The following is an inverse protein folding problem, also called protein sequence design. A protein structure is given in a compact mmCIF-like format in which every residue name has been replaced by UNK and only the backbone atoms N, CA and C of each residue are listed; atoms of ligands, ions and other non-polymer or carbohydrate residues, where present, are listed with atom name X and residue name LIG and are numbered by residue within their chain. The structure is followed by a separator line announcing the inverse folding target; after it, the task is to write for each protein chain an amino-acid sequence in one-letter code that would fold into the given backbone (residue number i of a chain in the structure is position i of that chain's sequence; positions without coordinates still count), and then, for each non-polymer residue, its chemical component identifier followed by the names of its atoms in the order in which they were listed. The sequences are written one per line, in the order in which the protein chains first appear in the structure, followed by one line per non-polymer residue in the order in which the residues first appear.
data_IF_443407906120
#
_entry.id   IF_443407906120
#
_cell.length_a   1.000
_cell.length_b   1.000
_cell.length_c   1.000
_cell.angle_alpha   90.00
_cell.angle_beta   90.00
_cell.angle_gamma   90.00
#
_symmetry.space_group_name_H-M   'P 1'
#
loop_
_entity.id
_entity.type
_entity.pdbx_description
1 polymer ?
#
# COMPACT_ATOMS: atom_id res chain seq x y z
N UNK A 1 11.06 21.13 -4.03
CA UNK A 1 10.93 21.09 -2.73
C UNK A 1 10.49 19.34 -2.95
N UNK A 2 11.28 18.96 -2.14
CA UNK A 2 11.56 16.96 -2.27
C UNK A 2 10.31 16.89 -0.70
N UNK A 3 9.46 16.08 -0.71
CA UNK A 3 9.14 15.79 0.45
C UNK A 3 9.11 14.09 1.01
N UNK A 4 9.41 13.18 2.00
CA UNK A 4 9.37 12.07 1.89
C UNK A 4 7.81 11.24 2.52
N UNK A 5 7.26 10.21 2.06
CA UNK A 5 6.09 9.74 2.18
C UNK A 5 6.31 8.35 3.23
N UNK A 6 6.00 7.20 3.71
CA UNK A 6 5.70 6.42 3.93
C UNK A 6 4.41 5.60 3.42
N UNK A 7 4.41 4.76 2.44
CA UNK A 7 3.12 3.84 2.62
C UNK A 7 3.16 2.84 3.39
N UNK A 8 2.31 2.83 4.12
CA UNK A 8 1.65 0.99 5.38
C UNK A 8 1.03 0.59 4.26
N UNK A 9 1.20 -0.30 4.38
CA UNK A 9 -0.38 -2.00 4.12
C UNK A 9 -0.42 -2.29 4.65
N UNK A 10 -1.85 -2.59 5.30
CA UNK A 10 -2.14 -3.70 6.34
C UNK A 10 -2.89 -4.88 5.75
N UNK A 11 -3.56 -5.87 6.93
CA UNK A 11 -4.24 -6.83 6.67
C UNK A 11 -4.33 -7.32 5.27
N UNK A 12 -3.07 -7.91 4.66
CA UNK A 12 -3.18 -8.15 3.43
C UNK A 12 -3.45 -9.73 3.60
N UNK A 13 -4.35 -10.32 3.09
CA UNK A 13 -5.28 -11.50 3.51
C UNK A 13 -6.44 -11.71 2.95
N UNK A 14 -6.90 -12.65 2.44
CA UNK A 14 -8.28 -12.97 2.25
C UNK A 14 -8.43 -14.55 3.08
N UNK A 15 -9.78 -14.51 3.60
CA UNK A 15 -10.11 -16.02 4.13
C UNK A 15 -10.91 -17.05 2.82
N UNK A 16 -10.19 -17.99 2.61
CA UNK A 16 -10.45 -19.07 1.86
C UNK A 16 -11.01 -20.11 3.03
N UNK A 17 -12.15 -21.06 2.79
CA UNK A 17 -12.60 -22.00 4.06
C UNK A 17 -12.65 -22.00 5.38
N UNK A 18 -12.67 -20.93 5.95
CA UNK A 18 -12.35 -20.13 7.37
C UNK A 18 -11.01 -20.18 7.61
N UNK A 19 -9.93 -20.63 6.35
CA UNK A 19 -8.33 -20.09 7.30
C UNK A 19 -8.50 -18.65 5.82
N UNK A 20 -6.93 -17.75 6.91
CA UNK A 20 -6.63 -16.80 6.20
C UNK A 20 -5.57 -17.28 5.65
N UNK A 21 -5.55 -16.82 4.40
CA UNK A 21 -4.79 -16.71 3.47
C UNK A 21 -4.14 -15.78 3.12
N UNK A 22 -2.61 -15.67 2.43
CA UNK A 22 -1.98 -14.38 1.97
C UNK A 22 -2.71 -14.54 0.50
N UNK A 23 -2.37 -13.00 -0.05
CA UNK A 23 -2.84 -12.35 -1.14
C UNK A 23 -2.01 -11.77 -1.71
N UNK A 24 -2.49 -10.74 -2.49
CA UNK A 24 -1.55 -9.26 -3.69
C UNK A 24 -2.23 -8.38 -3.02
N UNK A 25 -1.37 -7.19 -3.38
CA UNK A 25 -2.20 -5.98 -3.51
C UNK A 25 -1.52 -5.48 -4.46
N UNK A 26 -2.25 -4.28 -5.34
CA UNK A 26 -1.01 -3.36 -6.05
C UNK A 26 -1.54 -1.81 -5.95
N UNK A 27 -0.49 -1.37 -5.88
CA UNK A 27 -1.07 0.36 -5.10
C UNK A 27 -0.29 1.22 -6.58
N UNK A 28 -1.19 2.13 -6.60
CA UNK A 28 -0.62 3.23 -7.57
C UNK A 28 -0.08 4.62 -6.73
N UNK A 29 0.98 5.08 -7.32
CA UNK A 29 1.44 6.33 -6.85
C UNK A 29 1.19 7.28 -7.68
N UNK A 30 0.40 8.34 -7.33
CA UNK A 30 -0.12 9.33 -8.39
C UNK A 30 1.01 10.91 -8.09
N UNK A 31 1.05 11.87 -8.79
CA UNK A 31 1.77 13.05 -8.70
C UNK A 31 0.30 13.92 -9.44
N UNK A 32 -0.59 14.42 -8.98
CA UNK A 32 -1.10 15.39 -9.37
C UNK A 32 -2.50 14.21 -9.90
N UNK A 33 -3.27 13.25 -9.34
CA UNK A 33 -3.32 12.30 -10.07
C UNK A 33 -3.29 11.31 -11.55
N UNK A 34 -1.94 11.70 -11.92
CA UNK A 34 -1.50 11.28 -12.97
C UNK A 34 -0.38 10.10 -12.03
N UNK A 35 -0.62 8.64 -12.50
CA UNK A 35 -0.18 7.61 -12.35
C UNK A 35 1.52 7.86 -12.44
N UNK A 36 2.24 7.49 -11.87
CA UNK A 36 3.90 7.66 -11.97
C UNK A 36 4.60 6.29 -11.65
N UNK A 37 4.21 5.50 -10.86
CA UNK A 37 4.78 4.31 -10.40
C UNK A 37 3.60 3.28 -9.92
N UNK A 38 3.64 2.09 -9.97
CA UNK A 38 3.15 1.51 -9.21
C UNK A 38 4.11 -0.20 -8.39
N UNK A 39 3.35 -0.81 -7.53
CA UNK A 39 3.82 -0.90 -6.95
C UNK A 39 3.05 -2.57 -6.40
N UNK A 40 3.64 -3.81 -6.39
CA UNK A 40 3.00 -5.38 -6.49
C UNK A 40 3.88 -5.79 -5.10
N UNK A 41 2.65 -5.95 -4.63
CA UNK A 41 2.94 -6.85 -2.88
C UNK A 41 2.30 -8.24 -3.15
N UNK A 42 2.94 -8.86 -3.16
CA UNK A 42 2.17 -10.40 -2.40
C UNK A 42 2.81 -11.11 -0.93
N UNK A 43 1.54 -11.54 -0.24
CA UNK A 43 2.19 -12.20 1.34
C UNK A 43 0.61 -12.28 1.38
N UNK A 44 1.70 -12.63 3.44
CA UNK A 44 0.04 -12.56 4.28
C UNK A 44 0.57 -12.00 5.71
N UNK A 45 -0.07 -10.65 5.40
CA UNK A 45 -0.75 -9.77 6.82
C UNK A 45 -1.66 -10.08 7.35
N UNK A 46 -1.43 -10.14 8.48
CA UNK A 46 -2.76 -10.80 9.45
C UNK A 46 -3.33 -9.09 9.84
N UNK A 47 -4.18 -9.09 10.77
CA UNK A 47 -4.90 -8.20 11.46
C UNK A 47 -4.07 -7.83 12.81
N UNK A 48 -3.71 -6.59 12.87
CA UNK A 48 -2.66 -6.46 13.73
C UNK A 48 -1.44 -6.11 13.56
N UNK A 49 -0.72 -7.28 12.49
CA UNK A 49 0.51 -7.02 12.45
C UNK A 49 0.96 -5.92 11.96
N UNK A 50 2.37 -5.80 11.79
CA UNK A 50 3.22 -4.09 11.79
C UNK A 50 2.49 -3.54 10.42
N UNK A 51 2.80 -4.26 9.48
CA UNK A 51 2.46 -4.06 7.72
C UNK A 51 3.36 -4.03 7.13
N UNK A 52 3.55 -3.75 5.79
CA UNK A 52 4.33 -3.54 4.82
C UNK A 52 4.56 -2.32 5.03
N UNK A 53 6.10 -1.68 4.95
CA UNK A 53 6.33 -0.32 5.33
C UNK A 53 7.22 0.06 3.50
N UNK A 54 6.83 1.00 3.08
CA UNK A 54 7.54 1.37 2.07
C UNK A 54 8.04 2.94 2.08
N UNK A 55 9.06 3.32 1.95
CA UNK A 55 9.59 5.07 2.29
C UNK A 55 9.19 5.38 0.71
N UNK A 56 8.74 6.62 0.70
CA UNK A 56 9.04 7.23 -0.91
C UNK A 56 9.44 9.04 -1.27
N UNK A 57 10.00 9.39 -1.94
CA UNK A 57 11.01 10.31 -1.81
C UNK A 57 10.24 11.57 -3.49
N UNK A 58 9.24 12.50 -2.90
CA UNK A 58 8.85 13.20 -4.21
C UNK A 58 8.39 14.47 -4.15
N UNK A 59 7.33 14.94 -4.85
CA UNK A 59 6.96 16.18 -4.67
C UNK A 59 5.93 16.40 -4.09
N UNK A 60 5.42 17.69 -3.14
CA UNK A 60 4.26 17.67 -2.50
C UNK A 60 2.94 17.88 -3.02
N UNK A 61 2.02 16.70 -2.68
CA UNK A 61 0.93 15.65 -2.82
C UNK A 61 1.03 14.44 -3.88
N UNK A 62 2.29 14.09 -3.78
CA UNK A 62 1.72 12.46 -3.63
C UNK A 62 1.05 11.97 -3.27
N UNK A 63 0.44 10.84 -4.05
CA UNK A 63 -0.77 10.10 -3.18
C UNK A 63 -0.80 8.72 -3.62
N UNK A 64 -1.64 7.81 -2.79
CA UNK A 64 -1.23 6.39 -2.97
C UNK A 64 -2.73 5.81 -2.92
N UNK A 65 -3.47 5.14 -4.08
CA UNK A 65 -4.55 4.69 -4.59
C UNK A 65 -4.28 2.75 -4.63
N UNK A 66 -4.88 2.36 -3.83
CA UNK A 66 -5.05 0.60 -3.70
C UNK A 66 -5.85 0.64 -4.94
N UNK A 67 -5.38 -0.25 -5.68
CA UNK A 67 -6.43 -0.90 -6.92
C UNK A 67 -7.06 -2.30 -7.24
N UNK A 68 -6.33 -3.25 -5.92
CA UNK A 68 -6.81 -4.48 -5.58
C UNK A 68 -7.58 -4.00 -3.94
N UNK A 69 -8.80 -5.19 -4.19
CA UNK A 69 -9.34 -5.08 -2.92
C UNK A 69 -9.23 -5.29 -1.77
N UNK A 70 -7.85 -6.21 -1.53
CA UNK A 70 -7.24 -7.01 -0.52
C UNK A 70 -6.25 -6.11 -0.08
N UNK A 71 -6.10 -5.64 1.39
CA UNK A 71 -5.39 -4.70 1.90
C UNK A 71 -6.14 -3.65 2.52
N UNK A 72 -5.32 -2.69 3.60
CA UNK A 72 -5.84 -1.32 3.89
C UNK A 72 -4.30 -0.68 3.72
N UNK A 73 -4.56 0.71 2.59
CA UNK A 73 -3.49 1.21 2.70
C UNK A 73 -3.19 2.70 3.53
N UNK A 74 -2.29 3.57 4.14
CA UNK A 74 -2.30 4.91 4.31
C UNK A 74 -0.72 5.32 3.83
N UNK A 75 -1.04 6.39 3.25
CA UNK A 75 -0.13 7.39 2.38
C UNK A 75 0.32 8.65 3.29
N UNK A 76 1.12 8.90 4.22
CA UNK A 76 1.68 9.66 4.87
C UNK A 76 2.81 10.27 4.93
N UNK A 77 3.19 12.06 4.30
CA UNK A 77 4.28 12.70 4.28
C UNK A 77 4.79 12.73 6.29
N UNK A 78 6.37 12.37 6.02
CA UNK A 78 7.15 11.86 7.19
C UNK A 78 8.07 13.36 7.39
#
# INVERSE_FOLDING_TARGET
MQQSYVLTIRDLFTVRQGAMVGDHAEVAILDGGIEIDRIKISGKIGPGGDGYHRKYDGGPGLSAKLLTKVGQITFAAI
#
